data_IF_472457581288
#
_entry.id   IF_472457581288
#
_cell.length_a   1.000
_cell.length_b   1.000
_cell.length_c   1.000
_cell.angle_alpha   90.00
_cell.angle_beta   90.00
_cell.angle_gamma   90.00
#
_symmetry.space_group_name_H-M   'P 1'
#
loop_
_entity.id
_entity.type
_entity.pdbx_description
1 polymer ?
#
# COMPACT_ATOMS: atom_id res chain seq x y z
N UNK A 1 -16.16 -12.15 4.71
CA UNK A 1 -16.72 -13.82 4.44
C UNK A 1 -14.94 -14.16 3.90
N UNK A 2 -15.09 -15.57 4.52
CA UNK A 2 -14.27 -16.09 4.78
C UNK A 2 -14.82 -17.60 3.45
N UNK A 3 -14.20 -17.88 2.48
CA UNK A 3 -14.77 -19.32 1.86
C UNK A 3 -16.21 -19.07 1.09
N UNK A 4 -15.91 -17.79 0.14
CA UNK A 4 -17.09 -17.47 -0.31
C UNK A 4 -17.48 -18.60 -1.31
N UNK A 5 -18.75 -19.13 -1.38
CA UNK A 5 -19.13 -19.88 -2.24
C UNK A 5 -18.63 -21.71 -2.69
N UNK A 6 -18.00 -21.88 -0.88
CA UNK A 6 -17.32 -22.77 -0.66
C UNK A 6 -15.75 -22.86 -1.55
N UNK A 7 -15.12 -22.33 -2.17
CA UNK A 7 -13.94 -22.05 -3.35
C UNK A 7 -12.84 -21.64 -2.54
N UNK A 8 -12.98 -21.42 -1.28
CA UNK A 8 -11.46 -20.72 -0.58
C UNK A 8 -11.30 -19.20 -0.19
N UNK A 9 -12.17 -19.05 -1.47
CA UNK A 9 -11.99 -17.79 -1.87
C UNK A 9 -12.21 -16.44 -0.35
N UNK A 10 -11.90 -15.35 -0.60
CA UNK A 10 -12.17 -14.40 0.86
C UNK A 10 -12.76 -13.28 0.07
N UNK A 11 -13.71 -12.58 0.67
CA UNK A 11 -14.06 -11.31 0.15
C UNK A 11 -14.27 -10.41 1.94
N UNK A 12 -14.00 -9.07 2.03
CA UNK A 12 -13.64 -8.18 2.61
C UNK A 12 -13.58 -7.19 2.19
N UNK A 13 -14.59 -6.40 3.38
CA UNK A 13 -14.84 -4.84 2.91
C UNK A 13 -14.78 -4.21 3.89
N UNK A 14 -14.18 -2.88 4.03
CA UNK A 14 -13.48 -2.20 4.95
C UNK A 14 -13.37 -0.73 4.32
N UNK A 15 -14.46 -0.18 5.28
CA UNK A 15 -14.72 1.26 5.76
C UNK A 15 -13.78 2.17 6.96
N UNK A 16 -13.00 2.93 7.04
CA UNK A 16 -12.37 3.63 7.56
C UNK A 16 -12.71 5.05 7.65
N UNK A 17 -13.45 5.83 8.65
CA UNK A 17 -13.50 7.26 8.55
C UNK A 17 -12.65 7.65 9.88
N UNK A 18 -12.29 8.90 9.82
CA UNK A 18 -11.57 9.65 10.46
C UNK A 18 -12.11 11.43 10.27
N UNK A 19 -11.33 12.22 10.76
CA UNK A 19 -12.02 13.43 10.93
C UNK A 19 -11.74 14.37 9.49
N UNK A 20 -10.70 13.64 8.96
CA UNK A 20 -9.79 13.97 7.43
C UNK A 20 -10.06 13.50 6.26
N UNK A 21 -10.50 12.12 6.56
CA UNK A 21 -10.60 11.06 5.76
C UNK A 21 -11.46 10.19 5.48
N UNK A 22 -12.13 9.48 4.13
CA UNK A 22 -13.15 8.56 4.11
C UNK A 22 -12.06 7.73 2.90
N UNK A 23 -12.14 6.33 3.47
CA UNK A 23 -11.67 5.38 3.04
C UNK A 23 -12.42 4.10 2.85
N UNK A 24 -12.95 3.60 1.38
CA UNK A 24 -13.62 2.20 1.69
C UNK A 24 -12.47 1.28 0.43
N UNK A 25 -12.66 0.30 1.05
CA UNK A 25 -12.36 -1.10 0.49
C UNK A 25 -13.03 -2.36 0.06
N UNK A 26 -13.19 -3.07 -0.63
CA UNK A 26 -13.69 -4.19 -1.28
C UNK A 26 -12.39 -4.93 -1.73
N UNK A 27 -12.03 -6.13 -1.30
CA UNK A 27 -11.25 -7.10 -1.36
C UNK A 27 -11.38 -8.61 -1.77
N UNK A 28 -11.18 -9.04 -2.71
CA UNK A 28 -11.50 -10.51 -3.11
C UNK A 28 -9.94 -11.18 -2.89
N UNK A 29 -10.01 -11.78 -2.59
CA UNK A 29 -8.52 -13.01 -2.28
C UNK A 29 -8.86 -14.31 -2.64
N UNK A 30 -8.14 -15.08 -3.63
CA UNK A 30 -7.81 -16.62 -3.96
C UNK A 30 -6.56 -16.65 -3.34
N UNK A 31 -6.28 -18.14 -2.65
CA UNK A 31 -5.16 -18.25 -1.74
C UNK A 31 -4.42 -19.56 -2.86
N UNK A 32 -5.48 -20.05 -3.68
CA UNK A 32 -5.43 -21.19 -4.40
C UNK A 32 -5.21 -21.18 -5.65
N UNK A 33 -5.16 -20.24 -6.69
CA UNK A 33 -5.59 -20.05 -7.84
C UNK A 33 -5.03 -20.96 -9.07
N UNK A 34 -6.38 -21.75 -9.55
CA UNK A 34 -6.37 -23.01 -9.93
C UNK A 34 -5.41 -24.18 -9.39
N UNK A 35 -5.51 -24.13 -8.29
CA UNK A 35 -5.38 -25.51 -7.74
C UNK A 35 -3.97 -25.30 -7.54
N UNK A 36 -2.93 -24.30 -7.42
CA UNK A 36 -1.49 -23.58 -7.28
C UNK A 36 -1.23 -22.62 -6.01
N UNK A 37 0.09 -22.69 -5.47
CA UNK A 37 0.87 -22.47 -4.42
C UNK A 37 0.46 -20.67 -4.73
N UNK A 38 0.16 -20.37 -5.81
CA UNK A 38 0.04 -18.50 -5.92
C UNK A 38 -1.92 -18.74 -5.66
N UNK A 39 -1.43 -17.14 -4.81
CA UNK A 39 -2.65 -16.44 -4.37
C UNK A 39 -2.83 -15.54 -5.65
N UNK A 40 -4.14 -14.98 -6.39
CA UNK A 40 -4.95 -14.06 -7.18
C UNK A 40 -5.43 -13.11 -5.94
N UNK A 41 -5.44 -11.78 -6.09
CA UNK A 41 -6.16 -10.64 -5.48
C UNK A 41 -6.35 -9.76 -6.11
N UNK A 42 -7.66 -9.07 -6.35
CA UNK A 42 -8.39 -7.89 -6.68
C UNK A 42 -8.65 -7.14 -5.61
N UNK A 43 -8.62 -5.72 -5.52
CA UNK A 43 -8.76 -4.56 -4.40
C UNK A 43 -9.55 -3.64 -5.30
N UNK A 44 -10.91 -2.74 -5.06
CA UNK A 44 -11.09 -1.75 -5.42
C UNK A 44 -11.19 -0.96 -4.34
N UNK A 45 -10.51 0.20 -4.29
CA UNK A 45 -10.53 1.46 -3.35
C UNK A 45 -10.85 2.21 -3.55
N UNK A 46 -11.91 3.33 -2.37
CA UNK A 46 -12.18 4.81 -2.99
C UNK A 46 -11.52 5.73 -1.38
N UNK A 47 -10.65 6.59 -1.85
CA UNK A 47 -9.82 7.45 -0.41
C UNK A 47 -10.39 8.66 -1.09
N UNK A 48 -11.24 9.07 0.02
CA UNK A 48 -11.28 10.99 0.27
C UNK A 48 -10.37 11.25 1.56
N UNK A 49 -9.69 12.59 1.30
CA UNK A 49 -8.84 13.23 1.74
C UNK A 49 -9.31 14.47 1.76
N UNK A 50 -9.83 15.44 2.87
CA UNK A 50 -10.30 16.53 2.94
C UNK A 50 -9.39 17.27 3.71
N UNK A 51 -8.46 18.20 3.58
CA UNK A 51 -8.07 19.32 4.17
C UNK A 51 -7.97 20.39 4.05
N UNK A 52 -9.12 20.85 3.12
CA UNK A 52 -9.50 22.19 2.73
C UNK A 52 -9.08 23.26 3.73
N UNK A 53 -9.85 22.86 5.11
CA UNK A 53 -9.83 23.88 6.71
C UNK A 53 -8.44 23.97 7.11
N UNK A 54 -7.06 22.63 6.78
CA UNK A 54 -6.15 23.17 7.55
C UNK A 54 -5.09 23.89 6.33
N UNK A 55 -5.24 23.04 5.12
CA UNK A 55 -4.24 23.33 3.97
C UNK A 55 -4.88 23.33 2.98
N UNK A 56 -5.97 24.16 2.64
CA UNK A 56 -6.43 24.13 1.32
C UNK A 56 -6.70 23.46 0.25
N UNK A 57 -6.77 22.30 0.58
CA UNK A 57 -6.93 21.23 -0.56
C UNK A 57 -8.03 19.95 0.13
N UNK A 58 -8.27 19.09 -1.08
CA UNK A 58 -8.99 17.81 -0.63
C UNK A 58 -8.61 16.78 -1.92
N UNK A 59 -8.35 15.55 -1.74
CA UNK A 59 -8.49 14.64 -2.74
C UNK A 59 -9.33 13.78 -2.79
N UNK A 60 -9.70 13.31 -3.55
CA UNK A 60 -10.56 11.74 -4.32
C UNK A 60 -9.56 10.97 -4.71
N UNK A 61 -9.27 9.55 -4.54
CA UNK A 61 -8.44 8.75 -5.51
C UNK A 61 -9.23 7.49 -5.00
N UNK A 62 -9.97 7.16 -6.45
CA UNK A 62 -10.85 5.68 -6.86
C UNK A 62 -9.86 5.01 -7.75
N UNK A 63 -9.85 3.61 -7.57
CA UNK A 63 -8.87 2.89 -7.83
C UNK A 63 -9.23 1.44 -8.13
N UNK A 64 -8.43 1.08 -8.95
CA UNK A 64 -8.59 -0.71 -8.49
C UNK A 64 -7.00 -1.23 -8.28
N UNK A 65 -7.02 -2.49 -8.06
CA UNK A 65 -5.66 -3.30 -8.24
C UNK A 65 -5.74 -4.92 -8.13
N UNK A 66 -4.97 -5.24 -9.11
CA UNK A 66 -4.81 -6.57 -9.41
C UNK A 66 -3.76 -7.07 -9.20
N UNK A 67 -3.47 -8.61 -8.10
CA UNK A 67 -2.10 -8.51 -7.60
C UNK A 67 -1.79 -10.58 -7.66
N UNK A 68 -0.70 -11.08 -7.18
CA UNK A 68 -0.37 -12.36 -7.43
C UNK A 68 0.34 -12.33 -6.26
N UNK A 69 0.77 -13.59 -5.61
CA UNK A 69 1.53 -13.74 -4.50
C UNK A 69 2.16 -14.94 -4.83
N UNK A 70 3.18 -15.40 -4.63
CA UNK A 70 4.29 -16.70 -4.72
C UNK A 70 5.03 -17.13 -3.75
N UNK A 71 5.10 -17.84 -2.52
CA UNK A 71 6.51 -18.36 -2.64
C UNK A 71 7.49 -18.89 -3.14
N UNK A 72 8.52 -17.56 -3.50
CA UNK A 72 9.26 -18.14 -4.29
C UNK A 72 10.79 -19.35 -3.94
N UNK A 73 11.32 -18.77 -3.02
CA UNK A 73 11.48 -19.51 -1.90
C UNK A 73 11.18 -20.03 -0.41
N UNK A 74 11.75 -21.00 0.15
CA UNK A 74 11.27 -20.96 1.54
C UNK A 74 11.28 -19.69 2.75
N UNK A 75 10.26 -19.19 2.90
CA UNK A 75 10.16 -17.82 3.91
C UNK A 75 10.34 -16.76 2.30
N UNK A 76 10.79 -16.81 1.96
CA UNK A 76 10.59 -15.64 0.92
C UNK A 76 8.98 -15.66 0.34
N UNK A 77 8.08 -14.67 -0.07
CA UNK A 77 7.51 -14.43 -1.11
C UNK A 77 7.31 -13.04 -1.67
N UNK A 78 6.89 -13.76 -2.99
CA UNK A 78 6.88 -12.12 -4.05
C UNK A 78 5.77 -11.69 -4.51
N UNK A 79 5.76 -10.44 -4.34
CA UNK A 79 4.26 -10.36 -5.00
C UNK A 79 4.71 -9.94 -5.73
N UNK A 80 3.48 -9.50 -6.95
CA UNK A 80 3.66 -8.39 -8.31
C UNK A 80 2.10 -8.33 -8.72
N UNK A 81 1.69 -6.79 -8.49
CA UNK A 81 0.95 -6.17 -8.64
C UNK A 81 0.40 -4.99 -10.06
N UNK A 82 -0.56 -4.69 -10.25
CA UNK A 82 -0.84 -3.50 -11.29
C UNK A 82 -2.19 -2.61 -10.26
N UNK A 83 -1.36 -1.21 -10.03
CA UNK A 83 -2.47 -0.38 -9.62
C UNK A 83 -3.21 0.59 -10.68
N UNK A 84 -3.87 1.19 -10.59
CA UNK A 84 -4.59 2.49 -11.71
C UNK A 84 -5.44 2.81 -10.29
N UNK A 85 -5.25 4.44 -10.74
CA UNK A 85 -5.93 5.32 -10.09
C UNK A 85 -6.32 6.33 -10.55
N UNK A 86 -8.02 6.46 -10.73
CA UNK A 86 -8.19 8.04 -10.95
C UNK A 86 -8.31 8.94 -10.03
N UNK A 87 -7.56 10.18 -10.09
CA UNK A 87 -7.81 11.14 -8.75
C UNK A 87 -7.95 12.28 -9.05
N UNK A 88 -8.65 12.96 -8.27
CA UNK A 88 -9.27 14.59 -8.18
C UNK A 88 -8.47 15.56 -6.78
N UNK A 89 -7.77 16.44 -7.08
CA UNK A 89 -7.51 17.37 -6.68
C UNK A 89 -7.85 18.63 -6.75
N UNK A 90 -8.74 18.71 -5.83
CA UNK A 90 -9.22 20.46 -5.67
C UNK A 90 -8.36 21.49 -4.67
N UNK A 91 -8.85 22.39 -4.83
CA UNK A 91 -7.97 23.28 -3.68
C UNK A 91 -8.37 24.80 -3.95
N UNK A 92 -8.39 25.37 -2.77
CA UNK A 92 -9.13 26.84 -2.30
C UNK A 92 -8.47 27.53 -2.31
N UNK A 93 -9.02 29.03 -2.16
CA UNK A 93 -7.94 29.86 -1.71
C UNK A 93 -7.05 30.22 -0.75
N UNK A 94 -7.12 29.11 0.16
CA UNK A 94 -6.11 29.18 1.44
C UNK A 94 -4.71 28.37 0.68
N UNK A 95 -4.95 27.38 -0.13
CA UNK A 95 -4.07 26.82 -0.61
C UNK A 95 -2.43 27.57 -1.55
N UNK A 96 -1.61 26.89 -1.11
CA UNK A 96 -0.16 27.56 -1.50
C UNK A 96 -0.12 27.37 -3.00
N UNK A 97 0.85 28.01 -3.84
CA UNK A 97 0.66 28.09 -5.14
C UNK A 97 1.34 27.05 -5.61
N UNK A 98 2.39 26.08 -5.20
CA UNK A 98 2.37 24.90 -5.45
C UNK A 98 1.09 23.90 -5.38
N UNK A 99 0.24 23.79 -4.25
CA UNK A 99 -1.03 23.19 -3.97
C UNK A 99 -1.89 23.18 -5.40
N UNK A 100 -2.02 24.77 -5.75
CA UNK A 100 -2.57 24.63 -6.91
C UNK A 100 -2.54 24.80 -8.11
N UNK A 101 -0.91 24.48 -8.34
CA UNK A 101 -0.76 23.82 -9.51
C UNK A 101 -0.85 22.61 -9.98
N UNK A 102 -1.00 21.77 -8.68
CA UNK A 102 -1.65 20.44 -8.46
C UNK A 102 -2.86 20.24 -8.66
N UNK A 103 -4.25 21.11 -8.91
CA UNK A 103 -5.44 20.67 -8.93
C UNK A 103 -5.54 20.49 -10.48
N UNK A 104 -6.25 19.28 -10.36
CA UNK A 104 -6.74 18.50 -11.80
C UNK A 104 -6.84 17.22 -11.40
N UNK A 105 -7.01 16.38 -12.44
CA UNK A 105 -7.28 14.70 -12.64
C UNK A 105 -6.64 14.16 -12.82
N UNK A 106 -6.46 13.21 -12.74
CA UNK A 106 -4.68 12.37 -13.04
C UNK A 106 -5.26 11.30 -13.44
N UNK A 107 -5.27 9.95 -14.04
CA UNK A 107 -4.81 8.56 -13.97
C UNK A 107 -3.81 8.31 -13.84
N UNK A 108 -3.08 7.20 -13.10
CA UNK A 108 -2.03 6.55 -12.84
C UNK A 108 -1.77 5.12 -13.20
N UNK A 109 -1.03 4.80 -13.66
CA UNK A 109 -1.19 3.15 -13.26
C UNK A 109 0.28 3.24 -13.06
N UNK A 110 0.28 2.01 -11.87
CA UNK A 110 1.80 1.33 -11.37
C UNK A 110 2.03 0.06 -11.46
N UNK A 111 3.04 -0.06 -11.05
CA UNK A 111 3.42 -1.85 -10.90
C UNK A 111 4.18 -2.18 -9.90
N UNK A 112 3.50 -2.55 -9.31
CA UNK A 112 4.27 -2.85 -8.05
C UNK A 112 4.74 -4.40 -7.76
N UNK A 113 6.25 -3.99 -7.10
CA UNK A 113 6.87 -5.24 -6.35
C UNK A 113 6.79 -5.26 -5.09
N UNK A 114 6.71 -6.58 -4.68
CA UNK A 114 6.46 -6.89 -2.89
C UNK A 114 8.01 -7.94 -3.08
N UNK A 115 8.23 -7.91 -1.84
CA UNK A 115 9.41 -8.67 -1.61
C UNK A 115 8.96 -9.01 -0.05
N UNK A 116 9.05 -10.15 0.30
CA UNK A 116 8.45 -10.89 2.04
C UNK A 116 9.18 -11.78 2.52
N UNK A 117 10.60 -11.14 3.30
CA UNK A 117 10.96 -12.36 3.86
C UNK A 117 11.05 -12.32 5.00
N UNK A 118 10.28 -13.61 5.65
CA UNK A 118 10.01 -13.81 6.84
C UNK A 118 10.57 -14.97 7.65
N UNK A 119 11.14 -14.67 8.53
CA UNK A 119 12.43 -15.87 9.60
C UNK A 119 11.64 -15.73 11.16
N UNK A 120 10.62 -15.16 11.48
CA UNK A 120 10.20 -15.38 12.66
C UNK A 120 10.02 -16.82 12.86
N UNK A 121 9.80 -17.15 14.14
CA UNK A 121 9.18 -18.51 14.73
C UNK A 121 8.15 -18.34 14.55
N UNK A 122 7.57 -17.51 14.58
CA UNK A 122 5.69 -17.57 14.72
C UNK A 122 5.25 -16.29 14.20
N UNK A 123 4.06 -16.36 13.58
CA UNK A 123 3.36 -15.03 13.18
C UNK A 123 2.53 -14.41 13.98
N UNK A 124 1.79 -15.26 15.19
CA UNK A 124 1.43 -14.82 15.86
C UNK A 124 2.01 -15.20 17.15
N UNK A 125 2.18 -13.84 18.50
CA UNK A 125 3.08 -14.06 19.84
C UNK A 125 4.29 -14.22 18.90
N UNK A 126 5.76 -13.53 18.16
CA UNK A 126 6.57 -13.65 17.60
C UNK A 126 7.71 -13.33 19.12
N UNK A 127 8.70 -14.41 19.21
CA UNK A 127 9.55 -14.55 19.91
C UNK A 127 11.02 -14.19 19.63
N UNK A 128 11.04 -14.71 18.66
CA UNK A 128 12.54 -15.10 18.13
C UNK A 128 12.40 -14.57 16.14
N UNK A 129 13.79 -14.30 15.71
CA UNK A 129 13.57 -14.08 14.20
C UNK A 129 13.48 -12.81 13.87
N UNK A 130 13.19 -12.55 12.45
CA UNK A 130 12.85 -11.56 11.79
C UNK A 130 11.99 -11.32 10.79
N UNK A 131 11.41 -10.11 9.88
CA UNK A 131 10.71 -10.37 8.82
C UNK A 131 11.03 -8.86 8.09
N UNK A 132 11.72 -9.15 6.86
CA UNK A 132 11.72 -7.75 5.96
C UNK A 132 11.31 -8.11 4.60
N UNK A 133 10.66 -7.04 4.67
CA UNK A 133 9.76 -6.45 3.26
C UNK A 133 10.85 -5.55 2.87
N UNK A 134 10.03 -5.15 1.08
CA UNK A 134 10.49 -4.61 0.43
C UNK A 134 9.70 -4.64 -0.19
N UNK A 135 9.03 -3.21 -0.82
CA UNK A 135 7.67 -2.87 -1.86
C UNK A 135 8.58 -1.38 -2.59
N UNK A 136 8.27 -1.62 -3.95
CA UNK A 136 8.44 -0.27 -4.85
C UNK A 136 7.13 -0.83 -5.89
N UNK A 137 6.64 0.74 -5.79
CA UNK A 137 6.05 1.17 -7.01
C UNK A 137 6.06 1.68 -8.21
N UNK A 138 6.50 0.95 -9.55
CA UNK A 138 6.96 1.90 -10.32
C UNK A 138 5.51 2.48 -11.52
N UNK A 139 5.70 4.14 -11.63
CA UNK A 139 4.60 4.63 -12.75
C UNK A 139 5.07 3.88 -14.24
N UNK A 140 3.75 3.40 -15.02
CA UNK A 140 3.98 3.29 -16.16
C UNK A 140 3.00 4.19 -17.20
N UNK A 141 1.49 4.55 -16.10
CA UNK A 141 1.22 5.70 -17.06
C UNK A 141 1.02 6.35 -15.76
N UNK A 142 1.19 7.78 -15.55
CA UNK A 142 1.37 8.87 -15.09
C UNK A 142 2.25 10.17 -15.22
N UNK A 143 1.09 11.24 -15.05
CA UNK A 143 1.90 12.48 -15.01
C UNK A 143 3.10 12.92 -14.65
N UNK A 144 2.68 12.74 -13.27
CA UNK A 144 3.79 13.14 -12.18
C UNK A 144 5.50 11.81 -12.48
N UNK A 145 5.06 10.65 -12.75
CA UNK A 145 6.19 9.58 -13.03
C UNK A 145 6.98 9.39 -11.19
N UNK A 146 6.28 9.57 -9.90
CA UNK A 146 6.96 9.50 -9.09
C UNK A 146 6.90 7.86 -8.61
N UNK A 147 8.04 7.26 -8.41
CA UNK A 147 8.67 5.71 -7.84
C UNK A 147 9.15 6.18 -6.53
N UNK A 148 7.92 5.09 -5.99
CA UNK A 148 8.34 5.20 -4.65
C UNK A 148 8.81 3.58 -4.04
N UNK A 149 9.45 3.70 -2.83
CA UNK A 149 10.20 2.46 -2.18
C UNK A 149 9.58 2.56 -1.37
N UNK A 150 9.54 1.45 -0.12
CA UNK A 150 9.60 1.35 1.02
C UNK A 150 10.13 -0.02 2.02
N UNK A 151 11.02 0.17 2.63
CA UNK A 151 11.77 -0.73 3.21
C UNK A 151 11.15 -1.01 4.83
N UNK A 152 10.33 -2.15 5.33
CA UNK A 152 9.96 -2.11 6.34
C UNK A 152 11.26 -3.74 6.99
N UNK A 153 11.88 -3.41 8.13
CA UNK A 153 12.27 -4.33 8.78
C UNK A 153 11.97 -4.17 10.54
N UNK A 154 11.75 -6.10 11.03
CA UNK A 154 11.62 -6.43 12.25
C UNK A 154 12.34 -7.37 12.27
N UNK A 155 12.88 -6.88 13.44
CA UNK A 155 13.70 -8.29 14.17
C UNK A 155 12.96 -8.31 15.72
N UNK A 156 12.84 -9.93 16.38
CA UNK A 156 12.65 -10.26 17.77
C UNK A 156 13.23 -10.70 18.73
N UNK A 157 13.75 -10.72 20.01
CA UNK A 157 14.90 -11.62 20.57
C UNK A 157 14.03 -11.12 22.22
N UNK A 158 13.97 -12.82 22.52
CA UNK A 158 13.73 -12.72 24.01
C UNK A 158 15.02 -12.64 24.61
N UNK A 159 15.43 -11.46 25.78
CA UNK A 159 15.88 -11.05 26.55
C UNK A 159 16.39 -12.10 27.76
N UNK A 160 14.64 -12.02 28.47
CA UNK A 160 14.78 -12.65 29.28
C UNK A 160 13.92 -13.73 28.79
N UNK A 161 13.53 -14.57 30.29
CA UNK A 161 12.20 -15.30 30.31
C UNK A 161 10.94 -14.79 29.86
N UNK A 162 10.45 -15.22 28.77
CA UNK A 162 8.77 -14.06 28.93
C UNK A 162 8.92 -12.97 28.45
N UNK A 163 9.90 -12.25 28.20
CA UNK A 163 10.45 -11.03 27.43
C UNK A 163 10.79 -11.14 26.60
N UNK A 164 10.42 -10.54 25.50
CA UNK A 164 10.64 -10.39 24.35
C UNK A 164 10.69 -8.83 23.69
N UNK A 165 11.99 -8.74 23.17
CA UNK A 165 12.30 -7.09 22.58
C UNK A 165 12.56 -7.21 21.19
N UNK A 166 11.83 -6.14 20.50
CA UNK A 166 11.68 -6.14 18.96
C UNK A 166 12.13 -4.86 18.84
N UNK A 167 12.53 -4.97 17.58
CA UNK A 167 13.35 -3.52 17.34
C UNK A 167 12.79 -3.15 15.18
N UNK A 168 12.46 -2.34 14.76
CA UNK A 168 11.79 -2.18 14.08
C UNK A 168 12.40 -0.57 13.30
N UNK A 169 12.38 -0.96 11.85
CA UNK A 169 13.14 0.21 11.04
C UNK A 169 12.17 0.28 9.90
N UNK A 170 11.52 1.00 9.36
CA UNK A 170 10.71 1.70 8.49
C UNK A 170 11.67 2.88 7.29
N UNK A 171 11.86 2.77 6.54
CA UNK A 171 12.42 3.65 5.00
C UNK A 171 11.22 3.84 4.34
N UNK A 172 11.04 5.04 3.62
CA UNK A 172 10.21 5.36 2.79
C UNK A 172 10.68 6.73 1.84
N UNK A 173 10.73 6.63 0.34
CA UNK A 173 11.18 7.11 -0.35
C UNK A 173 10.54 7.66 -1.30
N UNK A 174 10.14 8.27 -2.06
CA UNK A 174 9.66 9.16 -3.23
C UNK A 174 10.18 9.70 -4.16
N UNK A 175 10.72 9.45 -5.23
CA UNK A 175 11.58 10.06 -6.08
C UNK A 175 11.26 10.35 -7.55
N UNK A 176 10.73 11.60 -7.99
CA UNK A 176 10.37 12.07 -9.52
C UNK A 176 11.35 11.53 -10.77
N UNK A 177 10.57 10.64 -11.22
CA UNK A 177 11.92 10.47 -12.73
C UNK A 177 11.50 11.44 -13.80
N UNK A 178 11.17 12.47 -13.68
CA UNK A 178 10.78 13.71 -14.49
C UNK A 178 11.55 15.02 -13.79
N UNK A 179 11.98 15.12 -13.08
CA UNK A 179 12.11 16.50 -12.37
C UNK A 179 11.14 17.36 -11.87
N UNK A 180 9.69 16.36 -11.74
CA UNK A 180 8.65 17.37 -11.23
C UNK A 180 8.85 17.29 -9.89
N UNK A 181 7.43 18.22 -10.08
CA UNK A 181 6.85 18.01 -8.00
C UNK A 181 6.21 16.73 -7.97
N UNK A 182 5.82 16.10 -6.97
CA UNK A 182 5.99 15.37 -6.22
C UNK A 182 4.29 15.43 -5.79
N UNK A 183 3.08 15.04 -6.47
CA UNK A 183 2.09 15.14 -6.15
C UNK A 183 1.55 15.19 -4.69
N UNK A 184 0.96 15.93 -4.39
CA UNK A 184 0.36 15.48 -2.92
C UNK A 184 -0.08 14.44 -1.98
N UNK A 185 -0.85 13.38 -3.00
CA UNK A 185 -0.80 12.37 -2.45
C UNK A 185 0.27 11.49 -2.47
N UNK A 186 1.29 11.40 -3.29
CA UNK A 186 2.39 10.65 -3.33
C UNK A 186 3.21 10.96 -2.13
N UNK A 187 3.70 12.19 -1.19
CA UNK A 187 4.11 12.27 -0.56
C UNK A 187 3.94 11.88 0.83
N UNK A 188 5.49 11.16 0.77
CA UNK A 188 5.28 10.56 2.78
C UNK A 188 5.21 11.84 3.69
N UNK A 189 3.85 11.62 4.56
CA UNK A 189 3.64 11.95 5.69
C UNK A 189 4.14 11.36 6.32
N UNK A 190 5.00 11.66 7.73
CA UNK A 190 5.42 10.88 8.66
C UNK A 190 4.83 11.16 9.79
#
# INVERSE_FOLDING_TARGET
>A
ENNYLGKGISVNSNVTLNEESVKGIISVYNPNYKNSDKSVYTNVQSIETNRLAAFGYKTNKTGFEVGTDFEYLRNLNIGLSTNTFYEKIETDSSASSLQKKQEGDYLDTFIGLNIDYDKRNQKFQTSDGFRSMYSVDLPIISETNTLTNTYNYKYFTELYENNVSSFSIFLSSAVSLKDEDIKLSERIIL
#
